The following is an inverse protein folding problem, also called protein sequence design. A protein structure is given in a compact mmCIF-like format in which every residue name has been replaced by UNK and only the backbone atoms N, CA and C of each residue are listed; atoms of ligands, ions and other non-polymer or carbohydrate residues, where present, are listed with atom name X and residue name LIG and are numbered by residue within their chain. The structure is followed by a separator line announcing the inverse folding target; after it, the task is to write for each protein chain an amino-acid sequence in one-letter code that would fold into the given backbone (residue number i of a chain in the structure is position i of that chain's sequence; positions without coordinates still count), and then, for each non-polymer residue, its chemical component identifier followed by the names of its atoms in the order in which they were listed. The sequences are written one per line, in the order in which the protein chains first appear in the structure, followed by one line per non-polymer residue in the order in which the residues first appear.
data_IF_966125798925
#
_entry.id   IF_966125798925
#
_cell.length_a   1.000
_cell.length_b   1.000
_cell.length_c   1.000
_cell.angle_alpha   90.00
_cell.angle_beta   90.00
_cell.angle_gamma   90.00
#
_symmetry.space_group_name_H-M   'P 1'
#
loop_
_entity.id
_entity.type
_entity.pdbx_description
1 polymer ?
#
# COMPACT_ATOMS: atom_id res chain seq x y z
N UNK A 1 13.56 2.08 22.86
CA UNK A 1 13.55 2.78 21.47
C UNK A 1 14.96 2.73 21.20
N UNK A 2 15.39 2.12 19.95
CA UNK A 2 16.92 1.78 19.69
C UNK A 2 17.64 3.52 19.16
N UNK A 3 18.34 3.78 20.04
CA UNK A 3 19.64 5.02 19.88
C UNK A 3 19.69 5.11 18.34
N UNK A 4 19.64 6.02 17.61
CA UNK A 4 20.10 5.87 16.42
C UNK A 4 21.33 6.02 16.32
N UNK A 5 22.27 5.78 15.82
CA UNK A 5 24.38 6.34 15.36
C UNK A 5 23.58 7.55 14.41
N UNK A 6 24.61 8.75 14.99
CA UNK A 6 24.34 9.69 14.16
C UNK A 6 24.66 9.36 12.74
N UNK A 7 25.53 8.48 12.07
CA UNK A 7 25.48 8.22 11.08
C UNK A 7 24.54 7.62 10.36
N UNK A 8 23.52 6.96 10.90
CA UNK A 8 23.04 6.68 10.68
C UNK A 8 20.71 7.36 10.55
N UNK A 9 21.63 8.54 11.16
CA UNK A 9 20.53 9.86 10.87
C UNK A 9 20.51 10.17 10.17
N UNK A 10 21.52 10.62 9.64
CA UNK A 10 22.65 11.58 8.64
C UNK A 10 22.28 10.70 7.20
N UNK A 11 22.38 9.68 6.76
CA UNK A 11 21.85 8.54 5.84
C UNK A 11 20.49 8.93 5.81
N UNK A 12 19.61 8.75 6.98
CA UNK A 12 18.12 8.86 6.38
C UNK A 12 17.89 9.88 5.79
N UNK A 13 17.97 11.24 6.46
CA UNK A 13 18.23 12.62 6.15
C UNK A 13 18.40 12.86 5.37
N UNK A 14 19.01 11.83 4.51
CA UNK A 14 19.77 11.87 3.20
C UNK A 14 18.62 11.40 2.15
N UNK A 15 18.41 10.44 2.40
CA UNK A 15 17.51 9.09 2.27
C UNK A 15 15.98 10.08 1.59
N UNK A 16 15.33 11.20 3.55
CA UNK A 16 14.38 11.74 3.07
C UNK A 16 13.99 12.80 2.11
N UNK A 17 15.50 13.78 1.94
CA UNK A 17 15.46 14.66 1.35
C UNK A 17 15.37 14.55 0.04
N UNK A 18 16.13 13.23 -0.56
CA UNK A 18 16.21 13.17 -1.95
C UNK A 18 15.19 12.60 -2.35
N UNK A 19 14.24 11.81 -1.49
CA UNK A 19 12.49 11.45 -1.91
C UNK A 19 11.75 12.89 -1.94
N UNK A 20 11.81 13.92 -0.98
CA UNK A 20 11.53 15.03 -0.99
C UNK A 20 11.40 15.70 -2.39
N UNK A 21 13.08 15.63 -2.65
CA UNK A 21 12.94 16.55 -3.62
C UNK A 21 13.12 15.89 -5.00
N UNK A 22 12.76 14.66 -5.00
CA UNK A 22 11.80 14.19 -6.33
C UNK A 22 10.62 13.89 -6.43
N UNK A 23 9.50 13.89 -5.38
CA UNK A 23 8.54 14.00 -5.14
C UNK A 23 8.28 15.26 -5.16
N UNK A 24 8.72 16.85 -5.00
CA UNK A 24 8.21 18.09 -4.93
C UNK A 24 8.72 18.27 -5.89
N UNK A 25 9.51 18.04 -6.67
CA UNK A 25 9.55 18.36 -8.69
C UNK A 25 8.63 17.71 -9.33
N UNK A 26 8.51 16.64 -9.57
CA UNK A 26 6.94 15.98 -9.90
C UNK A 26 5.91 16.87 -9.28
N UNK A 27 5.78 17.04 -8.36
CA UNK A 27 4.53 17.64 -8.04
C UNK A 27 4.19 18.87 -8.17
N UNK A 28 5.41 19.66 -8.42
CA UNK A 28 5.32 21.32 -8.69
C UNK A 28 5.33 21.11 -10.60
N UNK A 29 5.81 20.06 -11.27
CA UNK A 29 5.45 19.79 -12.64
C UNK A 29 4.39 19.64 -13.47
N UNK A 30 3.47 18.89 -12.14
CA UNK A 30 1.95 18.04 -12.15
C UNK A 30 1.23 20.13 -12.19
N UNK A 31 1.32 20.07 -10.80
CA UNK A 31 0.95 21.45 -10.60
C UNK A 31 1.06 22.51 -11.56
N UNK A 32 1.77 22.81 -12.30
CA UNK A 32 2.53 23.78 -13.43
C UNK A 32 1.93 23.62 -14.24
N UNK A 33 1.82 22.64 -14.74
CA UNK A 33 1.21 21.78 -16.07
C UNK A 33 -0.56 21.78 -16.15
N UNK A 34 -0.67 21.18 -15.00
CA UNK A 34 -2.51 21.71 -14.67
C UNK A 34 -3.07 23.04 -14.70
N UNK A 35 -1.56 24.09 -13.99
CA UNK A 35 -2.54 25.39 -14.09
C UNK A 35 -2.58 25.81 -14.79
N UNK A 36 -1.32 25.72 -16.43
CA UNK A 36 -0.75 26.44 -17.28
C UNK A 36 -2.34 25.35 -18.37
N UNK A 37 -2.78 24.19 -18.32
CA UNK A 37 -4.11 23.74 -19.35
C UNK A 37 -5.08 24.06 -18.59
N UNK A 38 -5.30 24.26 -17.73
CA UNK A 38 -6.24 24.71 -17.25
C UNK A 38 -7.55 26.00 -17.41
N UNK A 39 -5.92 27.00 -17.21
CA UNK A 39 -5.95 28.60 -17.60
C UNK A 39 -6.07 28.44 -19.16
N UNK A 40 -6.01 27.88 -20.24
CA UNK A 40 -5.52 27.50 -21.50
C UNK A 40 -7.29 26.61 -22.35
N UNK A 41 -7.71 26.00 -21.04
CA UNK A 41 -9.06 24.98 -21.49
C UNK A 41 -10.24 26.38 -20.86
N UNK A 42 -10.46 26.99 -19.94
CA UNK A 42 -11.16 27.60 -19.19
C UNK A 42 -10.97 28.72 -18.85
N UNK A 43 -12.07 30.12 -19.75
CA UNK A 43 -11.96 31.19 -19.20
C UNK A 43 -12.73 31.10 -17.79
N UNK A 44 -12.61 30.57 -17.15
CA UNK A 44 -13.35 30.86 -15.47
C UNK A 44 -12.03 31.13 -14.82
N UNK A 45 -11.00 29.95 -14.82
CA UNK A 45 -9.54 29.85 -14.86
C UNK A 45 -8.79 30.80 -15.04
N UNK A 46 -8.76 31.81 -16.22
CA UNK A 46 -7.96 32.65 -16.70
C UNK A 46 -8.17 33.78 -15.51
N UNK A 47 -9.48 33.83 -14.83
CA UNK A 47 -9.81 35.14 -14.03
C UNK A 47 -9.24 34.61 -12.33
N UNK A 48 -8.58 33.57 -12.62
CA UNK A 48 -8.04 33.42 -11.26
C UNK A 48 -6.58 34.23 -11.30
N UNK A 49 -6.77 35.15 -10.03
CA UNK A 49 -5.63 36.05 -9.30
C UNK A 49 -3.98 35.63 -9.34
N UNK A 50 -2.85 35.68 -9.86
CA UNK A 50 -1.68 35.08 -10.01
C UNK A 50 -1.31 34.29 -8.46
N UNK A 51 -1.84 34.91 -6.55
CA UNK A 51 -1.31 34.59 -5.66
C UNK A 51 -2.15 32.82 -5.73
N UNK A 52 -3.42 33.09 -6.30
CA UNK A 52 -4.41 31.55 -6.12
C UNK A 52 -3.75 30.27 -7.07
N UNK A 53 -3.29 31.08 -7.92
CA UNK A 53 -2.71 30.03 -9.12
C UNK A 53 -1.06 29.61 -8.33
N UNK A 54 -0.58 29.98 -8.01
CA UNK A 54 0.47 30.34 -7.31
C UNK A 54 0.65 29.09 -6.27
N UNK A 55 -0.58 29.57 -5.36
CA UNK A 55 -0.89 28.66 -4.63
C UNK A 55 -1.06 27.04 -4.64
N UNK A 56 -1.85 26.96 -5.81
CA UNK A 56 -2.49 25.61 -6.16
C UNK A 56 -1.03 24.94 -6.96
N UNK A 57 -0.25 25.38 -7.64
CA UNK A 57 0.90 24.83 -7.79
C UNK A 57 2.17 24.84 -6.43
N UNK A 58 2.26 25.57 -5.33
CA UNK A 58 3.25 25.34 -4.53
C UNK A 58 2.48 23.98 -3.70
N UNK A 59 0.96 23.86 -3.63
CA UNK A 59 0.47 22.80 -2.72
C UNK A 59 0.59 21.20 -3.01
N UNK A 60 0.52 21.55 -4.48
CA UNK A 60 0.96 20.27 -5.10
C UNK A 60 2.70 19.97 -5.17
N UNK A 61 3.39 20.98 -5.15
CA UNK A 61 4.87 20.57 -4.76
C UNK A 61 4.99 19.92 -3.34
N UNK A 62 5.01 20.50 -2.62
CA UNK A 62 4.55 20.60 -1.02
C UNK A 62 4.05 19.06 -0.73
N UNK A 63 2.89 18.86 -1.48
CA UNK A 63 2.22 17.42 -1.02
C UNK A 63 2.92 16.31 -1.71
N UNK A 64 3.53 16.61 -2.77
CA UNK A 64 4.34 15.34 -3.21
C UNK A 64 5.56 15.19 -2.70
N UNK A 65 6.39 16.14 -2.73
CA UNK A 65 7.56 16.27 -1.76
C UNK A 65 7.23 15.45 -0.12
N UNK A 66 6.04 16.02 1.02
CA UNK A 66 6.16 15.14 2.06
C UNK A 66 5.54 13.60 1.80
N UNK A 67 4.64 13.23 0.53
CA UNK A 67 4.36 11.98 0.62
C UNK A 67 5.57 10.84 0.36
N UNK A 68 6.27 11.68 -0.66
CA UNK A 68 7.94 10.61 -1.05
C UNK A 68 9.05 11.02 -0.28
N UNK A 69 8.85 12.18 0.62
CA UNK A 69 10.02 11.92 1.85
C UNK A 69 9.73 10.79 2.93
N UNK A 70 7.99 10.73 3.09
CA UNK A 70 7.82 9.86 4.07
C UNK A 70 8.03 8.42 3.37
N UNK A 71 7.71 7.95 2.03
CA UNK A 71 7.65 7.00 1.28
C UNK A 71 9.43 6.61 1.48
N UNK A 72 10.28 7.59 1.12
CA UNK A 72 11.48 7.40 1.37
C UNK A 72 12.10 7.22 2.54
N UNK A 73 11.45 7.60 3.63
CA UNK A 73 12.07 7.41 4.83
C UNK A 73 11.77 5.92 5.46
N UNK A 74 10.65 5.21 5.10
CA UNK A 74 9.82 3.68 5.49
C UNK A 74 10.67 3.13 4.47
N UNK A 75 10.83 3.09 3.02
CA UNK A 75 12.17 2.30 2.38
C UNK A 75 13.13 2.54 3.12
N UNK A 76 13.95 3.69 3.52
CA UNK A 76 14.60 3.53 4.31
C UNK A 76 15.47 2.33 5.38
N UNK A 77 13.96 2.55 6.25
CA UNK A 77 14.13 1.32 7.44
C UNK A 77 14.08 -0.13 7.32
N UNK A 78 13.32 0.11 6.09
CA UNK A 78 12.91 -1.58 5.66
C UNK A 78 13.89 -2.07 5.54
N UNK A 79 14.80 -1.60 4.22
CA UNK A 79 15.80 -1.72 4.01
C UNK A 79 17.17 -2.03 4.82
N UNK A 80 17.04 -1.58 5.83
CA UNK A 80 17.91 -1.74 6.88
C UNK A 80 17.34 -2.65 7.96
N UNK A 81 16.69 -2.90 7.97
CA UNK A 81 15.61 -4.13 9.22
C UNK A 81 16.00 -5.45 8.76
N UNK A 82 16.55 -6.24 9.13
CA UNK A 82 17.30 -7.67 8.68
C UNK A 82 16.03 -8.75 8.42
N UNK A 83 14.97 -8.20 9.31
CA UNK A 83 13.79 -8.99 9.17
C UNK A 83 12.88 -8.45 7.78
N UNK A 84 12.85 -7.63 7.29
CA UNK A 84 12.48 -7.00 6.21
C UNK A 84 12.72 -8.71 5.11
N UNK A 85 14.12 -8.99 5.17
CA UNK A 85 14.42 -9.78 3.97
C UNK A 85 14.10 -11.36 4.79
N UNK A 86 13.95 -11.77 5.60
CA UNK A 86 13.59 -12.71 6.16
C UNK A 86 11.61 -13.23 5.41
N UNK A 87 12.31 -14.39 4.42
CA UNK A 87 10.86 -14.76 4.28
C UNK A 87 10.69 -16.01 4.83
N UNK A 88 9.54 -16.40 5.80
CA UNK A 88 8.69 -17.28 6.68
C UNK A 88 8.27 -18.04 5.69
N UNK A 89 8.37 -19.70 5.79
CA UNK A 89 7.82 -20.72 5.05
C UNK A 89 6.44 -20.42 4.06
N UNK A 90 5.46 -19.73 4.96
CA UNK A 90 3.95 -18.93 4.36
C UNK A 90 4.28 -18.11 3.27
N UNK A 91 5.54 -16.97 3.81
CA UNK A 91 5.43 -15.91 2.87
C UNK A 91 6.21 -17.19 0.97
N UNK A 92 7.17 -17.86 1.06
CA UNK A 92 7.43 -19.17 0.37
C UNK A 92 6.34 -19.40 -0.09
N UNK A 93 5.43 -20.39 0.51
CA UNK A 93 3.27 -20.85 0.18
C UNK A 93 3.38 -19.75 -0.70
N UNK A 94 3.26 -18.61 -0.55
CA UNK A 94 2.06 -17.87 -0.86
C UNK A 94 2.77 -17.50 -2.07
N UNK A 95 4.03 -16.91 -2.75
CA UNK A 95 4.99 -17.19 -3.83
C UNK A 95 4.38 -17.64 -4.65
N UNK A 96 4.66 -19.31 -4.44
CA UNK A 96 4.42 -20.85 -5.19
C UNK A 96 2.88 -20.57 -5.80
N UNK A 97 2.23 -20.38 -4.57
CA UNK A 97 0.56 -20.00 -5.47
C UNK A 97 0.18 -18.51 -6.52
N UNK A 98 1.22 -17.73 -5.78
CA UNK A 98 0.79 -16.71 -7.28
C UNK A 98 1.89 -17.07 -8.21
N UNK A 99 2.61 -17.83 -8.19
CA UNK A 99 3.20 -18.36 -9.51
C UNK A 99 1.99 -19.12 -10.58
N UNK A 100 1.47 -20.00 -9.95
CA UNK A 100 0.36 -20.78 -10.14
C UNK A 100 -0.95 -19.87 -10.96
N UNK A 101 -0.83 -18.66 -9.77
CA UNK A 101 -2.50 -17.78 -10.24
C UNK A 101 -2.59 -17.47 -12.11
N UNK A 102 -3.85 -18.05 -12.57
CA UNK A 102 -4.23 -17.27 -13.56
C UNK A 102 -4.12 -15.33 -13.98
N UNK A 103 -3.83 -15.50 -14.91
CA UNK A 103 -3.69 -13.83 -15.09
C UNK A 103 -5.01 -13.28 -14.88
N UNK A 104 -6.12 -13.65 -14.65
CA UNK A 104 -7.45 -13.28 -14.36
C UNK A 104 -7.31 -13.26 -12.56
N UNK A 105 -7.18 -14.33 -12.23
CA UNK A 105 -6.65 -14.19 -10.47
C UNK A 105 -5.63 -13.56 -10.25
N UNK A 106 -4.63 -13.22 -11.04
CA UNK A 106 -4.06 -12.29 -10.34
C UNK A 106 -4.40 -10.88 -10.59
N UNK A 107 -5.32 -10.54 -11.86
CA UNK A 107 -5.94 -9.30 -11.70
C UNK A 107 -7.10 -9.35 -10.55
N UNK A 108 -7.70 -10.12 -9.98
CA UNK A 108 -8.36 -9.58 -8.56
C UNK A 108 -7.59 -9.79 -7.97
N UNK A 109 -6.40 -10.52 -7.36
CA UNK A 109 -6.02 -10.25 -6.33
C UNK A 109 -5.09 -8.93 -6.25
N UNK A 110 -4.25 -8.62 -7.19
CA UNK A 110 -4.31 -6.83 -7.39
C UNK A 110 -5.11 -6.01 -6.94
N UNK A 111 -6.30 -6.27 -7.64
CA UNK A 111 -7.64 -5.54 -7.59
C UNK A 111 -8.11 -5.71 -5.57
N UNK A 112 -8.09 -6.71 -5.49
CA UNK A 112 -8.08 -6.60 -3.58
C UNK A 112 -7.31 -6.38 -3.07
N UNK A 113 -5.96 -6.10 -2.90
CA UNK A 113 -5.00 -5.71 -3.07
C UNK A 113 -4.76 -4.46 -2.79
N UNK A 114 -5.34 -3.70 -3.62
CA UNK A 114 -5.41 -2.10 -4.22
C UNK A 114 -6.54 -1.56 -4.17
N UNK A 115 -7.79 -2.26 -3.62
CA UNK A 115 -9.06 -1.82 -3.31
C UNK A 115 -9.25 -0.67 -2.93
N UNK A 116 -8.56 -0.05 -2.13
CA UNK A 116 -8.72 1.09 -1.29
C UNK A 116 -8.49 2.28 -1.98
N UNK A 117 -7.03 1.93 -2.66
CA UNK A 117 -6.65 3.14 -4.07
C UNK A 117 -7.64 2.99 -5.13
N UNK A 118 -8.08 2.00 -5.88
CA UNK A 118 -9.02 1.56 -6.69
C UNK A 118 -10.28 2.57 -6.41
N UNK A 119 -11.26 2.28 -4.91
CA UNK A 119 -12.36 3.13 -5.12
C UNK A 119 -12.13 4.65 -4.44
N UNK A 120 -10.93 4.97 -4.15
CA UNK A 120 -10.22 6.40 -4.02
C UNK A 120 -10.27 7.02 -5.20
N UNK A 121 -9.73 6.36 -6.05
CA UNK A 121 -9.54 6.88 -7.36
C UNK A 121 -10.40 7.01 -8.66
N UNK A 122 -11.42 5.74 -8.13
CA UNK A 122 -12.72 5.94 -9.35
C UNK A 122 -14.27 6.93 -8.62
N UNK A 123 -13.72 7.28 -7.25
CA UNK A 123 -14.44 8.40 -6.97
C UNK A 123 -14.03 9.85 -7.63
N UNK A 124 -12.37 9.77 -7.79
CA UNK A 124 -12.46 11.34 -8.08
C UNK A 124 -12.49 11.78 -9.32
N UNK A 125 -12.41 9.81 -10.30
CA UNK A 125 -12.86 9.76 -12.20
C UNK A 125 -13.80 10.72 -11.88
N UNK A 126 -14.93 9.72 -10.87
CA UNK A 126 -16.51 10.08 -11.01
C UNK A 126 -16.81 11.19 -10.59
N UNK A 127 -15.97 12.34 -9.66
CA UNK A 127 -16.39 13.70 -9.62
C UNK A 127 -15.51 14.58 -10.31
N UNK A 128 -14.58 14.36 -11.12
CA UNK A 128 -13.57 14.59 -12.27
C UNK A 128 -15.03 15.11 -13.58
N UNK A 129 -15.30 13.95 -13.52
CA UNK A 129 -16.12 13.36 -14.81
C UNK A 129 -17.95 14.26 -14.46
N UNK A 130 -18.00 14.41 -13.32
CA UNK A 130 -19.08 15.22 -13.02
C UNK A 130 -19.04 16.46 -12.88
N UNK A 131 -17.68 16.94 -12.40
CA UNK A 131 -17.42 18.69 -12.88
C UNK A 131 -17.14 18.84 -14.23
N UNK A 132 -16.61 17.71 -15.09
CA UNK A 132 -16.71 18.06 -16.13
C UNK A 132 -17.93 18.56 -17.35
N UNK A 133 -18.91 17.48 -16.58
CA UNK A 133 -20.48 17.57 -16.88
C UNK A 133 -20.77 18.47 -16.56
N UNK A 134 -20.76 19.18 -15.71
CA UNK A 134 -21.03 20.31 -15.09
C UNK A 134 -20.77 21.57 -15.24
N UNK A 135 -19.87 22.10 -15.54
CA UNK A 135 -18.65 22.81 -16.34
C UNK A 135 -19.55 23.44 -17.38
N UNK A 136 -20.23 22.17 -18.37
CA UNK A 136 -20.74 22.57 -19.50
C UNK A 136 -21.92 23.06 -19.87
N UNK A 137 -22.68 22.69 -18.74
CA UNK A 137 -24.52 23.20 -18.42
C UNK A 137 -24.62 24.05 -18.15
N UNK A 138 -25.87 24.68 -19.23
CA UNK A 138 -26.18 26.06 -19.51
C UNK A 138 -26.80 26.77 -18.30
N UNK A 139 -26.02 27.17 -17.46
CA UNK A 139 -26.38 27.87 -16.09
C UNK A 139 -25.62 29.17 -15.84
N UNK A 140 -26.52 30.29 -15.43
CA UNK A 140 -25.45 31.22 -14.91
C UNK A 140 -24.21 31.17 -14.10
N UNK A 141 -23.93 32.79 -13.82
CA UNK A 141 -22.57 32.49 -13.69
C UNK A 141 -23.06 32.89 -12.59
N UNK A 142 -23.84 33.50 -11.79
CA UNK A 142 -24.03 33.47 -9.98
C UNK A 142 -24.61 32.30 -9.81
N UNK A 143 -25.23 31.20 -10.42
CA UNK A 143 -25.59 30.29 -9.88
C UNK A 143 -24.32 28.96 -9.85
N UNK A 144 -23.73 29.50 -10.88
CA UNK A 144 -22.36 28.35 -10.49
C UNK A 144 -22.17 28.48 -9.15
N UNK A 145 -21.49 30.54 -8.91
CA UNK A 145 -20.66 30.00 -8.17
C UNK A 145 -21.21 29.71 -6.26
N UNK A 146 -22.82 30.05 -6.29
CA UNK A 146 -23.13 29.68 -5.24
C UNK A 146 -23.39 27.50 -5.51
N UNK A 147 -23.72 27.19 -6.49
CA UNK A 147 -23.68 25.82 -6.29
C UNK A 147 -22.07 25.12 -6.27
N UNK A 148 -20.97 25.31 -6.92
CA UNK A 148 -19.80 25.52 -6.26
C UNK A 148 -19.50 25.84 -4.94
N UNK A 149 -19.77 26.64 -4.22
CA UNK A 149 -19.99 26.76 -3.01
C UNK A 149 -20.11 25.61 -1.73
N UNK A 150 -21.63 25.00 -2.36
CA UNK A 150 -22.67 24.23 -1.72
C UNK A 150 -21.31 22.63 -2.41
N UNK A 151 -20.83 22.06 -3.40
CA UNK A 151 -20.18 21.39 -3.59
C UNK A 151 -18.77 20.82 -3.10
N UNK A 152 -18.41 22.17 -2.46
CA UNK A 152 -17.01 22.22 -1.86
C UNK A 152 -17.29 21.69 -0.65
N UNK A 153 -18.00 22.32 0.13
CA UNK A 153 -18.58 21.64 1.66
C UNK A 153 -19.02 20.50 1.72
N UNK A 154 -19.74 20.13 0.77
CA UNK A 154 -20.00 18.86 0.24
C UNK A 154 -19.43 17.59 0.06
N UNK A 155 -17.81 18.11 -0.44
CA UNK A 155 -16.62 17.22 -0.68
C UNK A 155 -15.92 17.35 0.61
N UNK A 156 -15.87 18.29 1.41
CA UNK A 156 -15.40 18.20 2.56
C UNK A 156 -15.42 17.41 3.72
N UNK A 157 -16.93 17.45 3.71
CA UNK A 157 -17.72 16.21 4.42
C UNK A 157 -17.48 14.94 4.44
N UNK A 158 -17.73 14.55 2.46
CA UNK A 158 -17.05 13.36 1.95
C UNK A 158 -16.31 13.40 2.24
N UNK A 159 -14.95 14.14 2.49
CA UNK A 159 -13.63 13.23 2.56
C UNK A 159 -13.68 12.98 3.96
N UNK A 160 -14.30 13.80 4.70
CA UNK A 160 -14.14 13.35 6.40
C UNK A 160 -14.84 11.94 6.54
N UNK A 161 -15.71 11.50 6.28
CA UNK A 161 -16.93 10.80 6.26
C UNK A 161 -16.23 9.93 5.63
N UNK A 162 -15.16 9.58 4.20
CA UNK A 162 -14.80 8.61 3.83
C UNK A 162 -13.60 8.23 4.89
N UNK A 163 -12.82 9.30 5.27
CA UNK A 163 -11.48 9.00 6.31
C UNK A 163 -12.12 8.33 7.19
N UNK A 164 -12.98 8.54 8.05
CA UNK A 164 -13.65 8.42 9.12
C UNK A 164 -13.96 6.53 8.87
N UNK A 165 -14.52 6.59 7.71
CA UNK A 165 -14.92 5.00 7.12
C UNK A 165 -14.30 4.50 7.22
N UNK A 166 -13.17 5.05 6.01
CA UNK A 166 -11.64 4.25 6.65
C UNK A 166 -10.52 3.73 8.02
N UNK A 167 -10.66 4.79 8.19
CA UNK A 167 -10.47 4.40 10.06
C UNK A 167 -10.94 3.04 10.61
N UNK A 168 -12.44 3.22 10.74
CA UNK A 168 -13.22 2.52 11.38
C UNK A 168 -13.31 0.91 10.33
N UNK A 169 -13.13 0.88 9.29
CA UNK A 169 -13.28 -0.12 8.36
C UNK A 169 -11.58 -0.94 8.47
N UNK A 170 -10.14 -0.26 8.85
CA UNK A 170 -9.08 -0.90 8.71
C UNK A 170 -9.16 -1.21 10.35
N UNK A 171 -9.83 -0.40 11.42
CA UNK A 171 -10.32 -1.10 12.85
C UNK A 171 -11.02 -2.45 12.24
N UNK A 172 -12.28 -2.48 11.92
CA UNK A 172 -12.72 -3.73 11.69
C UNK A 172 -12.09 -4.73 10.99
N UNK A 173 -11.69 -4.42 9.89
CA UNK A 173 -10.79 -5.12 9.18
C UNK A 173 -9.44 -5.90 9.42
N UNK A 174 -9.17 -5.60 11.07
CA UNK A 174 -7.89 -6.58 11.51
C UNK A 174 -8.48 -8.20 11.29
N UNK A 175 -8.40 -8.86 10.35
CA UNK A 175 -8.25 -10.19 9.88
C UNK A 175 -8.12 -10.89 11.38
N UNK A 176 -8.52 -11.70 12.22
CA UNK A 176 -8.35 -12.72 13.05
C UNK A 176 -6.78 -13.17 12.74
N UNK A 177 -6.29 -13.84 13.63
CA UNK A 177 -4.61 -14.40 13.94
C UNK A 177 -4.75 -15.57 12.83
N UNK A 178 -5.80 -16.07 12.03
CA UNK A 178 -5.46 -17.21 11.23
C UNK A 178 -6.17 -17.22 10.07
N UNK A 179 -5.36 -16.82 8.71
CA UNK A 179 -6.15 -16.96 7.59
C UNK A 179 -5.92 -18.27 7.09
N UNK A 180 -7.30 -19.20 6.16
CA UNK A 180 -7.00 -20.62 5.46
C UNK A 180 -6.86 -20.31 4.30
N UNK A 181 -5.64 -20.91 4.17
CA UNK A 181 -5.11 -20.38 2.87
C UNK A 181 -5.27 -22.45 1.80
N UNK A 182 -5.27 -22.59 0.74
CA UNK A 182 -5.26 -23.58 -0.08
C UNK A 182 -3.66 -23.94 -0.38
N UNK A 183 -2.95 -24.46 0.17
CA UNK A 183 -1.97 -24.65 0.23
C UNK A 183 -1.58 -25.92 -0.53
N UNK A 184 -0.45 -26.23 -1.41
CA UNK A 184 -0.42 -27.29 -2.69
C UNK A 184 0.27 -28.08 -1.86
N UNK A 185 0.09 -29.91 -1.59
CA UNK A 185 0.40 -30.67 -0.91
C UNK A 185 2.18 -30.94 -1.52
N UNK A 186 2.38 -30.34 -0.12
CA UNK A 186 4.48 -30.64 -0.42
C UNK A 186 4.66 -32.39 -0.91
N UNK A 187 4.04 -33.14 -0.15
CA UNK A 187 4.39 -34.34 -0.34
C UNK A 187 3.69 -35.01 -1.77
N UNK A 188 2.90 -34.69 -2.70
CA UNK A 188 2.46 -35.46 -4.00
C UNK A 188 3.36 -34.66 -4.82
N UNK A 189 4.16 -35.62 -5.35
CA UNK A 189 5.23 -35.29 -6.68
C UNK A 189 4.41 -34.68 -7.73
N UNK A 190 3.21 -35.11 -8.11
CA UNK A 190 2.54 -34.48 -9.18
C UNK A 190 2.11 -32.88 -8.81
N UNK A 191 2.31 -32.72 -7.50
CA UNK A 191 1.51 -31.57 -7.34
C UNK A 191 -0.30 -30.86 -7.78
N UNK A 192 -0.78 -31.60 -7.89
CA UNK A 192 -2.08 -31.89 -8.37
C UNK A 192 -3.18 -31.52 -6.85
N UNK A 193 -3.03 -31.83 -5.22
CA UNK A 193 -3.76 -31.79 -4.42
C UNK A 193 -3.19 -30.36 -4.03
N UNK A 194 -4.53 -29.74 -3.35
CA UNK A 194 -4.36 -28.77 -2.28
C UNK A 194 -5.42 -28.86 -1.10
N UNK A 195 -4.32 -28.77 -0.36
CA UNK A 195 -4.69 -28.72 1.05
C UNK A 195 -4.99 -27.41 1.90
N UNK A 196 -6.47 -27.27 2.81
CA UNK A 196 -6.47 -26.30 3.36
C UNK A 196 -5.39 -25.92 5.08
N UNK A 197 -4.41 -24.98 4.61
CA UNK A 197 -3.60 -24.74 5.61
C UNK A 197 -4.02 -23.97 5.91
N UNK A 198 -4.51 -23.36 7.89
CA UNK A 198 -4.56 -22.21 8.26
C UNK A 198 -3.34 -21.96 8.92
N UNK A 199 -3.04 -20.85 7.87
CA UNK A 199 -1.62 -20.07 8.03
C UNK A 199 -1.76 -18.77 9.19
N UNK A 200 -1.16 -18.57 10.15
CA UNK A 200 -1.22 -17.26 11.50
C UNK A 200 -0.68 -16.63 10.25
N UNK A 201 -1.33 -15.34 10.49
CA UNK A 201 -0.93 -13.80 9.70
C UNK A 201 -0.13 -13.30 10.94
N UNK A 202 0.91 -12.93 10.60
CA UNK A 202 2.09 -12.22 11.56
C UNK A 202 1.47 -10.64 11.15
N UNK A 203 0.85 -10.78 12.60
CA UNK A 203 0.48 -9.26 12.84
C UNK A 203 1.96 -7.75 12.95
N UNK A 204 3.15 -8.19 13.14
CA UNK A 204 4.16 -7.57 12.52
C UNK A 204 5.39 -8.16 12.08
N UNK A 205 6.16 -7.89 11.19
CA UNK A 205 7.31 -8.94 10.87
C UNK A 205 7.85 -9.84 11.75
N UNK A 206 8.20 -10.95 11.58
CA UNK A 206 8.90 -12.07 12.14
C UNK A 206 8.46 -12.24 13.39
N UNK A 207 7.00 -11.80 14.15
CA UNK A 207 6.20 -12.96 14.86
C UNK A 207 6.19 -14.30 15.04
N UNK A 208 6.31 -14.98 13.73
CA UNK A 208 6.26 -16.35 13.97
C UNK A 208 7.72 -17.01 13.52
N UNK A 209 8.85 -16.02 13.64
CA UNK A 209 10.44 -16.75 13.84
C UNK A 209 10.63 -17.77 14.99
N UNK A 210 9.90 -17.44 15.95
CA UNK A 210 10.20 -18.33 17.25
C UNK A 210 9.66 -19.99 16.96
N UNK A 211 8.21 -19.53 16.25
CA UNK A 211 7.50 -20.91 15.84
C UNK A 211 8.58 -21.70 14.73
N UNK A 212 9.38 -21.06 13.79
CA UNK A 212 9.69 -21.60 13.01
C UNK A 212 11.42 -22.24 13.33
N UNK A 213 11.93 -21.61 13.88
CA UNK A 213 13.33 -21.85 15.22
C UNK A 213 12.87 -23.16 15.77
N UNK A 214 11.63 -23.25 16.79
CA UNK A 214 10.92 -24.64 17.50
C UNK A 214 10.40 -25.52 16.11
N UNK A 215 9.67 -25.29 15.22
CA UNK A 215 9.76 -26.30 14.35
C UNK A 215 11.14 -27.00 13.81
N UNK A 216 12.23 -26.48 13.08
CA UNK A 216 13.45 -26.82 12.73
C UNK A 216 13.97 -27.57 13.89
N UNK A 217 14.13 -26.92 15.19
CA UNK A 217 14.24 -27.96 16.36
C UNK A 217 13.66 -29.54 16.61
N UNK A 218 12.49 -29.67 16.63
CA UNK A 218 11.59 -30.83 16.92
C UNK A 218 11.70 -31.36 15.39
N UNK A 219 12.20 -31.10 14.09
CA UNK A 219 12.88 -31.98 13.36
C UNK A 219 14.21 -32.19 13.31
N UNK A 220 14.91 -31.50 13.68
CA UNK A 220 16.41 -32.27 14.20
C UNK A 220 16.27 -33.16 15.41
N UNK A 221 15.43 -33.07 16.50
CA UNK A 221 14.97 -34.10 17.52
C UNK A 221 14.65 -35.23 16.56
N UNK A 222 13.39 -35.35 15.97
CA UNK A 222 12.76 -36.86 15.10
C UNK A 222 14.04 -37.13 14.25
N UNK A 223 14.65 -36.54 13.46
CA UNK A 223 15.81 -37.30 12.91
C UNK A 223 17.03 -37.64 13.72
N UNK A 224 17.08 -37.45 14.83
CA UNK A 224 18.13 -38.19 15.37
C UNK A 224 17.44 -39.25 16.31
N UNK A 225 16.23 -38.74 16.63
CA UNK A 225 15.35 -40.24 16.93
C UNK A 225 14.91 -41.27 15.89
N UNK A 226 14.71 -40.73 14.92
CA UNK A 226 14.53 -41.81 13.66
C UNK A 226 15.95 -42.79 13.36
N UNK A 227 17.36 -41.96 13.57
CA UNK A 227 18.61 -42.62 13.32
C UNK A 227 18.95 -43.47 14.91
N UNK A 228 18.35 -42.83 15.75
CA UNK A 228 18.56 -44.08 16.79
C UNK A 228 17.68 -45.51 17.13
N UNK A 229 16.58 -45.34 16.20
CA UNK A 229 15.39 -46.43 16.39
C UNK A 229 16.14 -47.76 15.30
N UNK A 230 16.89 -46.61 14.26
CA UNK A 230 17.51 -47.58 12.86
C UNK A 230 18.35 -48.54 13.54
N UNK A 231 19.51 -47.61 14.60
CA UNK A 231 20.65 -48.20 15.14
C UNK A 231 19.78 -49.23 15.82
N UNK A 232 18.88 -48.96 16.68
CA UNK A 232 18.76 -50.50 17.22
C UNK A 232 18.18 -51.51 16.49
N UNK A 233 17.36 -51.42 15.72
CA UNK A 233 17.08 -52.35 14.62
C UNK A 233 18.11 -53.16 14.18
N UNK A 234 19.61 -52.33 13.52
CA UNK A 234 20.34 -53.31 13.23
C UNK A 234 20.97 -53.74 14.39
N UNK A 235 20.92 -53.36 15.40
CA UNK A 235 21.91 -53.68 16.77
C UNK A 235 20.64 -55.48 17.04
N UNK A 236 19.93 -55.70 17.07
CA UNK A 236 18.26 -56.49 17.58
C UNK A 236 18.94 -57.67 16.18
#
# INVERSE_FOLDING_TARGET
MKVMTKEEEAAHYGAVVRGGLVGGSIGLAIGASGVIYCSRRYPSFRGLTLPFRTFLVTSTATFGAIVQADRAGVAFQKAKDPMTKYRDGSQRALEVIRENETAYERFMSYGREHRYSIVCASWLASLAVAFAMVSRAPMSTPQKIVQARVYAQGLTLAVLIVSAAFEMHDAKNAKGRWETVMVLDPNDPEHKHLIEKRIHKEEYEGQDLWMDMVEAEEKRLAARKAELEREQQIAQ
#
